data_IF_955082433334
#
_entry.id   IF_955082433334
#
_cell.length_a   1.000
_cell.length_b   1.000
_cell.length_c   1.000
_cell.angle_alpha   90.00
_cell.angle_beta   90.00
_cell.angle_gamma   90.00
#
_symmetry.space_group_name_H-M   'P 1'
#
loop_
_entity.id
_entity.type
_entity.pdbx_description
1 polymer ?
#
# COMPACT_ATOMS: atom_id res chain seq x y z
N UNK A 1 83.97 -53.77 13.19
CA UNK A 1 83.05 -53.95 12.38
C UNK A 1 82.13 -55.60 12.94
N UNK A 2 81.07 -56.51 13.25
CA UNK A 2 79.53 -55.29 13.71
C UNK A 2 79.27 -55.59 14.74
N UNK A 3 78.12 -55.71 15.27
CA UNK A 3 77.39 -54.33 15.40
C UNK A 3 76.60 -54.86 16.95
N UNK A 4 76.54 -53.72 17.67
CA UNK A 4 76.08 -52.72 17.94
C UNK A 4 74.64 -52.45 17.62
N UNK A 5 73.37 -52.78 18.60
CA UNK A 5 71.94 -51.58 18.90
C UNK A 5 71.19 -52.48 20.03
N UNK A 6 71.15 -51.89 20.90
CA UNK A 6 70.36 -52.01 22.24
C UNK A 6 69.58 -50.90 22.73
N UNK A 7 68.56 -50.23 22.37
CA UNK A 7 67.80 -49.02 22.69
C UNK A 7 66.70 -49.18 22.78
N UNK A 8 66.29 -48.88 24.61
CA UNK A 8 65.08 -48.82 25.27
C UNK A 8 64.60 -47.77 24.99
N UNK A 9 62.73 -48.15 25.26
CA UNK A 9 62.06 -47.29 24.42
C UNK A 9 62.47 -46.25 25.30
N UNK A 10 62.32 -44.70 24.57
CA UNK A 10 61.90 -43.65 25.54
C UNK A 10 60.81 -43.54 25.27
N UNK A 11 59.69 -43.48 26.26
CA UNK A 11 58.26 -42.82 26.46
C UNK A 11 58.10 -41.84 26.49
N UNK A 12 57.77 -41.00 24.56
CA UNK A 12 57.24 -39.91 24.45
C UNK A 12 56.52 -39.26 25.72
N UNK A 13 56.85 -38.31 26.00
CA UNK A 13 55.98 -37.78 26.91
C UNK A 13 54.75 -37.26 26.58
N UNK A 14 53.97 -37.84 26.85
CA UNK A 14 52.15 -37.35 26.86
C UNK A 14 51.99 -36.07 27.54
N UNK A 15 52.26 -35.00 26.76
CA UNK A 15 52.08 -33.44 26.96
C UNK A 15 50.75 -33.20 27.71
N UNK A 16 50.36 -32.82 29.04
CA UNK A 16 49.15 -32.55 29.30
C UNK A 16 48.96 -30.74 28.42
N UNK A 17 47.43 -31.04 27.70
CA UNK A 17 46.64 -29.71 27.48
C UNK A 17 47.10 -29.07 28.58
N UNK A 18 47.49 -27.75 28.70
CA UNK A 18 48.07 -26.76 29.78
C UNK A 18 46.63 -26.58 30.37
N UNK A 19 46.47 -26.11 31.32
CA UNK A 19 45.30 -26.03 32.24
C UNK A 19 44.72 -24.30 31.63
N UNK A 20 45.64 -24.18 31.79
CA UNK A 20 45.44 -22.59 30.55
C UNK A 20 44.42 -22.66 29.14
N UNK A 21 45.00 -23.64 28.50
CA UNK A 21 44.02 -24.01 26.98
C UNK A 21 43.12 -24.59 26.93
N UNK A 22 43.10 -25.33 28.16
CA UNK A 22 41.98 -25.88 28.23
C UNK A 22 40.24 -24.70 29.01
N UNK A 23 41.23 -24.30 29.94
CA UNK A 23 39.93 -22.83 30.19
C UNK A 23 39.76 -21.77 28.82
N UNK A 24 40.53 -21.64 28.37
CA UNK A 24 40.61 -21.10 26.88
C UNK A 24 39.59 -21.38 25.94
N UNK A 25 39.37 -22.68 25.91
CA UNK A 25 38.48 -23.45 24.98
C UNK A 25 37.23 -23.77 25.39
N UNK A 26 36.88 -23.87 26.82
CA UNK A 26 35.82 -23.41 27.45
C UNK A 26 35.10 -21.95 27.80
N UNK A 27 36.15 -21.31 27.94
CA UNK A 27 35.56 -19.70 27.63
C UNK A 27 34.95 -19.40 26.33
N UNK A 28 35.85 -19.76 24.79
CA UNK A 28 35.36 -19.78 23.53
C UNK A 28 34.17 -20.31 23.33
N UNK A 29 34.03 -21.81 23.93
CA UNK A 29 32.57 -22.90 23.28
C UNK A 29 31.16 -22.22 24.32
N UNK A 30 31.18 -21.20 25.67
CA UNK A 30 30.44 -20.77 26.23
C UNK A 30 30.22 -19.05 25.33
N UNK A 31 31.25 -18.30 24.72
CA UNK A 31 31.29 -17.45 23.87
C UNK A 31 30.47 -17.62 22.70
N UNK A 32 30.95 -18.54 22.01
CA UNK A 32 30.40 -19.48 20.60
C UNK A 32 28.66 -19.52 21.00
N UNK A 33 28.70 -20.68 22.51
CA UNK A 33 27.09 -20.71 22.28
C UNK A 33 26.01 -19.41 22.76
N UNK A 34 26.65 -18.38 23.58
CA UNK A 34 25.74 -16.93 23.65
C UNK A 34 25.71 -16.88 22.19
N UNK A 35 26.44 -16.72 21.51
CA UNK A 35 26.41 -16.00 20.27
C UNK A 35 25.52 -16.95 19.53
N UNK A 36 25.47 -18.25 19.31
CA UNK A 36 24.20 -18.53 18.49
C UNK A 36 23.01 -18.85 19.18
N UNK A 37 22.69 -18.71 20.56
CA UNK A 37 21.57 -18.26 21.18
C UNK A 37 20.94 -16.99 20.77
N UNK A 38 22.00 -15.97 20.48
CA UNK A 38 21.53 -14.83 20.38
C UNK A 38 21.27 -14.28 19.04
N UNK A 39 21.69 -15.46 17.82
CA UNK A 39 21.36 -15.66 17.05
C UNK A 39 20.28 -16.03 16.43
N UNK A 40 20.01 -17.12 16.77
CA UNK A 40 18.55 -17.67 17.20
C UNK A 40 17.40 -17.11 17.43
N UNK A 41 17.37 -15.87 18.83
CA UNK A 41 16.75 -14.92 19.07
C UNK A 41 16.26 -13.90 17.98
N UNK A 42 17.42 -13.63 17.15
CA UNK A 42 17.66 -12.85 16.19
C UNK A 42 16.71 -13.17 14.85
N UNK A 43 17.13 -14.71 14.82
CA UNK A 43 16.23 -15.35 13.17
C UNK A 43 14.76 -15.33 13.98
N UNK A 44 14.59 -15.80 14.90
CA UNK A 44 13.31 -15.65 15.41
C UNK A 44 12.20 -14.68 15.55
N UNK A 45 12.53 -13.97 15.81
CA UNK A 45 12.26 -12.10 15.74
C UNK A 45 12.08 -11.41 14.64
N UNK A 46 12.89 -12.03 13.69
CA UNK A 46 12.53 -11.67 12.16
C UNK A 46 11.61 -12.31 11.71
N UNK A 47 11.41 -13.51 11.98
CA UNK A 47 10.72 -14.57 11.23
C UNK A 47 9.38 -14.30 11.67
N UNK A 48 9.19 -13.80 12.93
CA UNK A 48 7.76 -13.21 13.64
C UNK A 48 7.65 -11.89 13.17
N UNK A 49 8.19 -10.90 12.69
CA UNK A 49 8.54 -9.67 12.33
C UNK A 49 7.52 -9.70 10.59
N UNK A 50 8.07 -10.67 9.63
CA UNK A 50 7.79 -11.42 8.55
C UNK A 50 6.67 -12.01 8.68
N UNK A 51 6.16 -12.74 9.20
CA UNK A 51 5.01 -13.08 9.05
C UNK A 51 3.74 -12.52 9.51
N UNK A 52 4.06 -11.28 10.10
CA UNK A 52 3.36 -10.16 10.78
C UNK A 52 3.22 -9.09 9.51
N UNK A 53 4.23 -8.96 8.78
CA UNK A 53 3.98 -8.08 8.09
C UNK A 53 3.05 -8.70 6.63
N UNK A 54 3.30 -9.62 6.11
CA UNK A 54 2.58 -10.54 5.35
C UNK A 54 0.95 -10.75 5.75
N UNK A 55 0.89 -10.80 6.89
CA UNK A 55 -0.58 -10.86 7.01
C UNK A 55 -1.12 -9.64 7.69
N UNK A 56 -0.47 -8.17 7.58
CA UNK A 56 -0.79 -6.79 7.66
C UNK A 56 -1.20 -6.37 5.80
N UNK A 57 -0.58 -6.94 5.37
CA UNK A 57 -0.14 -6.80 3.88
C UNK A 57 -1.38 -7.71 3.14
N UNK A 58 -1.76 -8.90 3.35
CA UNK A 58 -3.19 -8.95 2.95
C UNK A 58 -4.59 -8.62 3.69
N UNK A 59 -4.10 -8.22 4.62
CA UNK A 59 -5.55 -7.70 5.23
C UNK A 59 -5.91 -5.93 4.63
N UNK A 60 -4.88 -5.13 4.26
CA UNK A 60 -4.64 -3.76 3.69
C UNK A 60 -5.02 -4.09 1.91
N UNK A 61 -4.29 -5.50 1.56
CA UNK A 61 -5.20 -6.09 0.05
C UNK A 61 -7.07 -6.05 0.20
N UNK A 62 -7.07 -6.75 1.15
CA UNK A 62 -8.60 -7.00 0.88
C UNK A 62 -9.19 -5.57 1.30
N UNK A 63 -9.04 -4.62 2.23
CA UNK A 63 -9.88 -3.32 2.41
C UNK A 63 -9.30 -2.25 1.27
N UNK A 64 -8.54 -2.76 0.35
CA UNK A 64 -7.95 -2.05 -1.03
C UNK A 64 -8.86 -1.87 -1.94
N UNK A 65 -8.81 -3.75 -2.32
CA UNK A 65 -10.49 -4.16 -3.06
C UNK A 65 -11.76 -3.78 -2.61
N UNK A 66 -11.94 -3.88 -1.55
CA UNK A 66 -13.06 -3.01 -1.27
C UNK A 66 -13.67 -1.68 -1.33
N UNK A 67 -12.67 -0.86 -1.02
CA UNK A 67 -12.27 0.43 -1.69
C UNK A 67 -12.29 0.47 -3.16
N UNK A 68 -12.07 -0.21 -3.62
CA UNK A 68 -11.72 0.36 -5.08
C UNK A 68 -13.44 -0.70 -5.98
N UNK A 69 -13.51 -1.12 -5.40
CA UNK A 69 -15.18 -1.48 -5.45
C UNK A 69 -16.07 -0.46 -5.20
N UNK A 70 -15.87 0.28 -4.29
CA UNK A 70 -17.34 1.51 -3.72
C UNK A 70 -16.90 2.49 -4.82
N UNK A 71 -16.02 2.54 -4.94
CA UNK A 71 -15.47 3.71 -6.03
C UNK A 71 -15.75 3.58 -7.49
N UNK A 72 -15.83 2.18 -7.70
CA UNK A 72 -16.14 2.09 -9.21
C UNK A 72 -17.88 1.83 -9.37
N UNK A 73 -18.39 1.55 -8.31
CA UNK A 73 -20.17 1.70 -8.26
C UNK A 73 -20.38 3.47 -8.11
N UNK A 74 -20.00 4.05 -7.44
CA UNK A 74 -20.29 5.66 -7.54
C UNK A 74 -20.13 6.44 -8.73
N UNK A 75 -18.85 5.73 -9.16
CA UNK A 75 -18.52 6.28 -10.79
C UNK A 75 -19.32 5.97 -11.93
N UNK A 76 -20.04 4.51 -12.00
CA UNK A 76 -20.95 3.95 -12.60
C UNK A 76 -22.46 5.05 -12.63
N UNK A 77 -22.69 5.01 -11.42
CA UNK A 77 -23.61 5.90 -10.29
C UNK A 77 -23.76 7.24 -11.64
N UNK A 78 -22.23 7.97 -11.35
CA UNK A 78 -22.78 8.95 -11.48
C UNK A 78 -22.44 9.31 -13.12
N UNK A 79 -22.15 8.49 -13.92
CA UNK A 79 -22.05 8.46 -15.22
C UNK A 79 -23.43 7.76 -15.83
N UNK A 80 -24.39 7.40 -15.18
CA UNK A 80 -25.92 7.05 -15.90
C UNK A 80 -26.47 7.97 -15.04
N UNK A 81 -26.07 9.26 -14.11
CA UNK A 81 -26.45 10.25 -13.92
C UNK A 81 -26.68 11.34 -15.37
N UNK A 82 -25.12 11.24 -15.35
CA UNK A 82 -24.75 12.22 -16.52
C UNK A 82 -25.61 11.82 -17.45
N UNK A 83 -25.27 10.31 -18.26
CA UNK A 83 -26.14 10.10 -19.48
C UNK A 83 -27.45 10.24 -19.47
N UNK A 84 -27.77 10.41 -18.24
CA UNK A 84 -29.63 10.44 -18.36
C UNK A 84 -29.93 12.06 -18.24
N UNK A 85 -28.70 12.77 -18.12
CA UNK A 85 -29.15 14.22 -18.28
C UNK A 85 -28.68 14.75 -19.57
N UNK A 86 -27.92 14.18 -20.43
CA UNK A 86 -27.35 14.65 -21.39
C UNK A 86 -28.15 14.12 -22.89
N UNK A 87 -29.38 12.86 -22.15
CA UNK A 87 -30.17 12.20 -22.90
C UNK A 87 -31.73 12.78 -22.90
N UNK A 88 -31.87 13.83 -21.69
CA UNK A 88 -33.50 14.58 -21.90
C UNK A 88 -33.42 15.15 -22.83
N UNK A 89 -34.78 15.60 -23.77
CA UNK A 89 -35.28 15.51 -24.71
C UNK A 89 -35.75 17.30 -24.24
N UNK A 90 -35.03 17.97 -23.31
CA UNK A 90 -35.90 19.05 -22.23
C UNK A 90 -34.66 19.61 -22.21
N UNK A 91 -34.25 20.55 -22.74
CA UNK A 91 -33.57 21.95 -21.56
C UNK A 91 -34.20 22.18 -20.37
N UNK A 92 -32.85 21.62 -19.03
CA UNK A 92 -32.71 21.91 -17.91
C UNK A 92 -31.90 23.18 -17.29
N UNK A 93 -32.23 24.34 -16.77
CA UNK A 93 -31.95 25.31 -16.47
C UNK A 93 -31.87 25.35 -14.77
N UNK A 94 -31.26 25.64 -13.61
CA UNK A 94 -30.96 25.90 -12.51
C UNK A 94 -30.89 27.71 -12.30
N UNK A 95 -31.69 27.79 -11.54
CA UNK A 95 -31.39 29.38 -11.42
C UNK A 95 -32.04 30.10 -9.57
N UNK A 96 -30.67 30.79 -9.16
CA UNK A 96 -30.95 30.81 -7.72
C UNK A 96 -32.10 31.89 -7.45
N UNK A 97 -32.03 31.92 -5.93
CA UNK A 97 -32.99 32.94 -5.38
C UNK A 97 -33.13 34.29 -5.78
N UNK A 98 -32.26 34.74 -6.78
CA UNK A 98 -32.39 36.18 -7.17
C UNK A 98 -32.67 35.96 -9.18
N UNK A 99 -33.24 34.75 -8.91
CA UNK A 99 -33.71 34.71 -10.60
C UNK A 99 -32.47 34.39 -11.67
N UNK A 100 -31.12 34.55 -10.98
CA UNK A 100 -30.32 34.25 -11.92
C UNK A 100 -30.01 33.17 -12.75
N UNK A 101 -29.98 32.55 -14.13
CA UNK A 101 -29.26 31.84 -14.39
C UNK A 101 -28.53 30.75 -14.02
N UNK A 102 -27.86 29.72 -13.47
CA UNK A 102 -26.62 29.01 -12.96
C UNK A 102 -25.89 28.42 -13.94
N UNK A 103 -26.86 27.18 -14.12
CA UNK A 103 -26.13 26.14 -15.04
C UNK A 103 -27.48 25.49 -16.11
N UNK A 104 -26.84 25.52 -16.88
CA UNK A 104 -28.05 25.47 -18.01
C UNK A 104 -27.39 24.11 -18.78
N UNK A 105 -27.95 22.87 -18.80
CA UNK A 105 -28.05 22.24 -19.67
C UNK A 105 -27.70 22.24 -21.41
N UNK A 106 -26.59 21.76 -21.98
CA UNK A 106 -26.46 21.89 -23.28
C UNK A 106 -28.06 21.98 -24.89
N UNK A 107 -28.89 21.29 -23.78
CA UNK A 107 -29.94 20.97 -24.61
C UNK A 107 -31.15 22.60 -24.18
N UNK A 108 -31.09 22.84 -23.47
CA UNK A 108 -31.36 24.42 -22.68
C UNK A 108 -30.39 25.11 -23.86
N UNK A 109 -29.65 25.16 -23.94
CA UNK A 109 -28.58 26.24 -25.18
C UNK A 109 -29.03 26.35 -25.95
N UNK A 110 -28.90 24.72 -26.42
CA UNK A 110 -29.43 24.54 -28.19
C UNK A 110 -31.36 24.84 -28.26
N UNK A 111 -31.70 25.01 -27.17
CA UNK A 111 -33.43 25.47 -27.69
C UNK A 111 -33.55 26.96 -27.24
N UNK A 112 -32.92 27.44 -26.45
CA UNK A 112 -33.30 29.33 -26.06
C UNK A 112 -32.26 29.79 -26.62
N UNK A 113 -31.12 29.12 -27.23
CA UNK A 113 -29.93 30.44 -27.05
C UNK A 113 -28.87 30.91 -26.26
N UNK A 114 -27.84 31.27 -26.61
CA UNK A 114 -26.90 32.05 -25.67
C UNK A 114 -26.61 33.22 -25.78
N UNK A 115 -26.23 34.10 -24.53
CA UNK A 115 -26.03 33.31 -23.38
C UNK A 115 -27.48 33.07 -22.56
N UNK A 116 -26.99 31.89 -21.75
CA UNK A 116 -27.77 31.80 -20.40
C UNK A 116 -27.13 32.13 -19.22
N UNK A 117 -26.07 31.25 -18.94
CA UNK A 117 -25.67 31.26 -17.40
C UNK A 117 -25.22 32.77 -17.53
N UNK A 118 -25.58 33.38 -16.12
CA UNK A 118 -25.77 35.02 -15.52
C UNK A 118 -26.50 35.66 -16.45
N UNK A 119 -27.37 35.21 -17.17
CA UNK A 119 -28.50 35.99 -17.55
C UNK A 119 -29.92 35.66 -16.30
N UNK A 120 -30.69 36.89 -16.21
CA UNK A 120 -31.78 36.60 -15.49
C UNK A 120 -33.20 36.15 -16.16
N UNK A 121 -33.00 34.87 -15.25
CA UNK A 121 -34.28 34.29 -16.29
C UNK A 121 -35.42 35.04 -17.13
N UNK A 122 -35.98 36.05 -16.71
CA UNK A 122 -37.13 36.95 -17.09
C UNK A 122 -36.76 37.45 -18.89
N UNK A 123 -35.34 37.51 -18.63
CA UNK A 123 -35.03 38.39 -19.84
C UNK A 123 -34.82 36.96 -20.72
N UNK A 124 -34.09 35.43 -20.14
CA UNK A 124 -34.18 34.70 -21.32
C UNK A 124 -35.93 34.28 -21.68
N UNK A 125 -36.41 34.08 -21.02
CA UNK A 125 -38.10 34.05 -21.20
C UNK A 125 -38.43 35.30 -22.24
N UNK A 126 -38.46 36.34 -21.90
CA UNK A 126 -38.75 37.59 -22.82
C UNK A 126 -38.19 37.52 -24.56
N UNK A 127 -37.28 36.76 -23.92
CA UNK A 127 -36.54 36.70 -25.46
C UNK A 127 -36.95 35.65 -26.28
N UNK A 128 -37.18 34.53 -25.64
CA UNK A 128 -37.77 32.89 -26.50
C UNK A 128 -38.71 32.96 -26.85
N UNK A 129 -39.67 33.67 -25.83
CA UNK A 129 -41.23 33.49 -25.22
C UNK A 129 -42.11 34.58 -25.84
N UNK A 130 -41.68 35.56 -25.76
CA UNK A 130 -42.06 36.75 -26.67
C UNK A 130 -43.00 36.50 -28.16
N UNK A 131 -44.48 36.31 -27.88
CA UNK A 131 -45.23 36.63 -29.46
C UNK A 131 -45.03 38.07 -30.06
N UNK A 132 -44.88 36.77 -31.55
CA UNK A 132 -44.42 37.69 -32.49
C UNK A 132 -45.73 38.53 -33.02
#
# INVERSE_FOLDING_TARGET
MPQAAQMSPVPDASGLPSSVEQASRLGLEQSFALFNQMSSQLTDSYSMLEARVTELKGELEVVSAQRMQELAEKERLANRLQNLLDLLPGGVIVIDAQGIVREANPAACELLGLPLEGELWRHVIARCFAPL
#
